data_IF_715052123414
#
_entry.id   IF_715052123414
#
_cell.length_a   1.000
_cell.length_b   1.000
_cell.length_c   1.000
_cell.angle_alpha   90.00
_cell.angle_beta   90.00
_cell.angle_gamma   90.00
#
_symmetry.space_group_name_H-M   'P 1'
#
loop_
_entity.id
_entity.type
_entity.pdbx_description
1 polymer ?
#
# COMPACT_ATOMS: atom_id res chain seq x y z
N UNK A 1 -4.52 -5.12 -20.43
CA UNK A 1 -3.54 -5.42 -19.15
C UNK A 1 -2.69 -3.97 -18.92
N UNK A 2 -2.38 -4.09 -17.94
CA UNK A 2 -1.70 -2.65 -17.40
C UNK A 2 -0.43 -2.88 -17.30
N UNK A 3 -0.18 -4.10 -16.77
CA UNK A 3 0.96 -4.82 -15.91
C UNK A 3 0.98 -6.29 -15.70
N UNK A 4 2.00 -6.44 -14.69
CA UNK A 4 2.27 -7.85 -13.86
C UNK A 4 2.56 -7.88 -12.71
N UNK A 5 1.52 -8.37 -11.84
CA UNK A 5 1.61 -8.51 -10.32
C UNK A 5 3.03 -9.40 -10.05
N UNK A 6 3.69 -9.19 -8.86
CA UNK A 6 5.05 -10.09 -8.50
C UNK A 6 4.71 -11.43 -8.35
N UNK A 7 3.93 -12.16 -8.22
CA UNK A 7 3.33 -13.58 -8.24
C UNK A 7 3.00 -13.98 -9.92
N UNK A 8 3.15 -13.09 -10.74
CA UNK A 8 3.73 -13.67 -12.26
C UNK A 8 1.80 -13.36 -12.87
N UNK A 9 1.07 -13.02 -12.20
CA UNK A 9 -0.42 -13.18 -12.91
C UNK A 9 -0.79 -11.44 -13.37
N UNK A 10 -1.67 -11.40 -14.31
CA UNK A 10 -1.65 -10.15 -15.29
C UNK A 10 -2.66 -9.58 -14.11
N UNK A 11 -2.18 -8.22 -14.68
CA UNK A 11 -3.10 -7.30 -13.96
C UNK A 11 -3.71 -6.32 -15.09
N UNK A 12 -5.43 -5.93 -15.37
CA UNK A 12 -5.73 -5.00 -15.65
C UNK A 12 -6.30 -4.21 -15.21
N UNK A 13 -7.19 -2.86 -15.97
CA UNK A 13 -7.52 -1.94 -15.46
C UNK A 13 -9.27 -2.06 -15.78
N UNK A 14 -10.20 -1.91 -15.02
CA UNK A 14 -11.58 -1.40 -14.82
C UNK A 14 -12.48 -2.54 -15.89
N UNK A 15 -12.48 -2.44 -16.68
CA UNK A 15 -12.83 -3.40 -17.90
C UNK A 15 -12.62 -4.52 -17.69
N UNK A 16 -13.66 -5.49 -18.12
CA UNK A 16 -13.60 -7.29 -18.19
C UNK A 16 -14.82 -7.72 -18.47
N UNK A 17 -14.88 -8.98 -19.07
CA UNK A 17 -16.38 -9.69 -19.52
C UNK A 17 -17.27 -9.84 -18.57
N UNK A 18 -18.21 -9.58 -19.11
CA UNK A 18 -20.04 -9.78 -17.85
C UNK A 18 -19.50 -11.69 -17.60
N UNK A 19 -19.13 -12.45 -18.72
CA UNK A 19 -19.12 -13.57 -17.89
C UNK A 19 -17.35 -14.06 -18.50
N UNK A 20 -17.35 -14.98 -16.90
CA UNK A 20 -15.70 -15.13 -16.96
C UNK A 20 -15.44 -15.90 -17.81
N UNK A 21 -15.94 -17.25 -18.56
CA UNK A 21 -15.41 -17.79 -19.41
C UNK A 21 -15.84 -17.71 -20.79
N UNK A 22 -16.66 -16.48 -21.34
CA UNK A 22 -16.85 -16.30 -22.53
C UNK A 22 -16.25 -14.74 -22.92
N UNK A 23 -15.54 -14.67 -24.10
CA UNK A 23 -14.53 -13.65 -24.22
C UNK A 23 -15.62 -12.82 -25.68
N UNK A 24 -16.87 -13.42 -25.97
CA UNK A 24 -17.96 -12.68 -26.66
C UNK A 24 -18.78 -12.03 -25.88
N UNK A 25 -18.85 -12.19 -24.18
CA UNK A 25 -19.78 -11.76 -23.90
C UNK A 25 -19.40 -9.78 -23.25
N UNK A 26 -20.48 -9.29 -22.95
CA UNK A 26 -20.67 -7.79 -22.85
C UNK A 26 -18.94 -7.81 -21.87
N UNK A 27 -18.34 -6.40 -22.29
CA UNK A 27 -17.29 -5.42 -21.67
C UNK A 27 -17.79 -4.36 -20.70
N UNK A 28 -17.62 -5.04 -19.19
CA UNK A 28 -18.20 -3.93 -17.90
C UNK A 28 -17.07 -3.57 -16.71
N UNK A 29 -17.59 -2.88 -16.30
CA UNK A 29 -16.46 -2.12 -15.09
C UNK A 29 -16.56 -3.02 -14.06
N UNK A 30 -15.68 -3.70 -13.90
CA UNK A 30 -15.97 -5.09 -12.68
C UNK A 30 -15.72 -3.94 -11.73
N UNK A 31 -16.46 -4.68 -10.32
CA UNK A 31 -16.89 -3.93 -9.22
C UNK A 31 -16.18 -4.78 -8.23
N UNK A 32 -15.30 -4.31 -7.42
CA UNK A 32 -15.06 -4.73 -6.05
C UNK A 32 -15.85 -5.47 -5.12
N UNK A 33 -15.49 -6.62 -4.31
CA UNK A 33 -16.50 -7.38 -3.69
C UNK A 33 -15.87 -6.46 -1.78
N UNK A 34 -15.65 -5.47 -1.80
CA UNK A 34 -15.00 -4.90 -0.92
C UNK A 34 -16.48 -3.45 -0.68
N UNK A 35 -16.73 -3.27 0.21
CA UNK A 35 -17.47 -2.13 0.65
C UNK A 35 -17.54 -1.40 1.99
N UNK A 36 -17.68 -0.12 2.27
CA UNK A 36 -17.59 0.56 3.49
C UNK A 36 -18.73 0.12 4.37
N UNK A 37 -17.89 0.01 5.76
CA UNK A 37 -19.13 -0.76 6.46
C UNK A 37 -19.70 0.66 7.32
N UNK A 38 -20.59 -0.29 7.93
CA UNK A 38 -21.89 1.33 7.87
C UNK A 38 -21.88 2.09 9.23
N UNK A 39 -20.74 1.14 10.03
CA UNK A 39 -20.33 1.34 11.67
C UNK A 39 -18.67 1.13 11.43
N UNK A 40 -18.33 2.29 12.28
CA UNK A 40 -16.88 1.80 12.97
C UNK A 40 -16.35 0.81 13.59
N UNK A 41 -15.68 0.24 13.50
CA UNK A 41 -15.28 -0.71 14.54
C UNK A 41 -14.81 -0.18 15.48
N UNK A 42 -14.82 -0.67 16.73
CA UNK A 42 -14.55 -0.57 17.96
C UNK A 42 -13.40 -0.24 18.06
N UNK A 43 -13.27 0.86 18.57
CA UNK A 43 -11.43 1.55 18.64
C UNK A 43 -11.26 2.37 17.74
N UNK A 44 -11.89 2.08 16.66
CA UNK A 44 -11.17 3.35 15.38
C UNK A 44 -11.42 4.83 16.06
N UNK A 45 -10.31 5.52 15.37
CA UNK A 45 -10.19 6.97 15.99
C UNK A 45 -11.25 7.57 15.53
N UNK A 46 -11.70 8.63 15.48
CA UNK A 46 -12.94 9.81 15.17
C UNK A 46 -12.47 10.74 15.06
N UNK A 47 -11.73 11.25 15.60
CA UNK A 47 -10.51 12.89 15.09
C UNK A 47 -8.76 12.43 15.27
N UNK A 48 -8.62 12.97 14.67
CA UNK A 48 -7.22 13.15 14.92
C UNK A 48 -6.74 15.13 15.45
N UNK A 49 -5.40 14.85 15.77
CA UNK A 49 -4.73 16.13 16.04
C UNK A 49 -3.94 16.45 14.86
N UNK A 50 -4.24 17.38 14.03
CA UNK A 50 -2.98 17.63 13.21
C UNK A 50 -2.06 18.92 13.73
N UNK A 51 -0.82 19.03 13.49
CA UNK A 51 0.44 20.07 13.56
C UNK A 51 0.85 20.65 12.15
N UNK A 52 0.19 21.77 11.81
CA UNK A 52 0.39 22.37 10.89
C UNK A 52 1.35 23.65 10.71
N UNK A 53 2.40 23.48 9.71
CA UNK A 53 3.62 24.94 9.88
C UNK A 53 4.44 24.28 10.69
N UNK A 54 5.24 23.06 10.90
CA UNK A 54 6.31 22.84 11.69
C UNK A 54 6.58 23.11 12.87
N UNK A 55 7.47 23.17 13.78
CA UNK A 55 7.79 23.18 15.08
C UNK A 55 7.60 24.84 15.66
N UNK A 56 6.92 24.98 16.11
CA UNK A 56 5.86 26.08 16.67
C UNK A 56 4.44 26.69 15.78
N UNK A 57 3.87 25.54 14.74
CA UNK A 57 2.96 25.68 13.93
C UNK A 57 2.18 25.60 14.97
N UNK A 58 0.47 25.87 13.85
CA UNK A 58 -0.64 25.87 14.76
C UNK A 58 -0.88 24.21 14.72
N UNK A 59 -1.50 24.24 16.26
CA UNK A 59 -2.06 22.54 16.25
C UNK A 59 -4.21 22.69 16.04
N UNK A 60 -4.29 21.97 15.32
CA UNK A 60 -6.02 21.84 14.99
C UNK A 60 -5.96 20.55 15.61
N UNK A 61 -6.90 20.26 16.94
CA UNK A 61 -7.27 19.15 17.66
C UNK A 61 -8.90 18.86 17.36
N UNK A 62 -9.10 17.40 17.33
CA UNK A 62 -10.19 17.54 17.21
C UNK A 62 -11.01 17.22 15.54
N UNK A 63 -10.07 17.34 14.66
CA UNK A 63 -10.15 17.14 13.01
C UNK A 63 -10.96 15.72 12.81
N UNK A 64 -12.24 15.83 12.70
CA UNK A 64 -13.60 14.62 12.28
C UNK A 64 -12.45 13.84 11.22
N UNK A 65 -12.08 12.57 11.46
CA UNK A 65 -11.91 11.37 10.42
C UNK A 65 -13.51 10.88 9.65
N UNK A 66 -13.38 10.83 8.48
CA UNK A 66 -14.01 10.45 7.85
C UNK A 66 -14.23 8.99 7.63
N UNK A 67 -15.86 8.20 7.43
CA UNK A 67 -15.70 6.95 7.36
C UNK A 67 -14.80 6.60 5.68
N UNK A 68 -13.80 5.54 5.67
CA UNK A 68 -13.13 4.99 4.07
C UNK A 68 -12.10 5.65 4.44
N UNK A 69 -11.43 6.64 5.55
CA UNK A 69 -9.91 7.11 5.52
C UNK A 69 -9.39 6.02 5.78
N UNK A 70 -9.83 4.90 6.71
CA UNK A 70 -8.50 3.77 7.20
C UNK A 70 -9.49 2.84 6.20
N UNK A 71 -8.31 1.37 5.73
CA UNK A 71 -8.58 0.40 5.08
C UNK A 71 -9.63 -0.59 6.07
N UNK A 72 -8.91 -0.85 7.61
CA UNK A 72 -9.85 -1.46 8.36
C UNK A 72 -11.50 -0.60 8.34
N UNK A 73 -12.02 0.52 8.00
CA UNK A 73 -13.10 0.86 7.14
C UNK A 73 -14.18 0.37 6.25
N UNK A 74 -13.50 -0.47 5.64
CA UNK A 74 -13.88 -1.47 5.02
C UNK A 74 -14.04 -2.88 4.84
N UNK A 75 -15.23 -3.78 4.17
CA UNK A 75 -15.23 -5.28 4.71
C UNK A 75 -15.55 -5.76 3.39
N UNK A 76 -14.67 -7.06 3.10
CA UNK A 76 -15.15 -7.97 1.96
C UNK A 76 -16.36 -8.97 2.18
N UNK A 77 -17.23 -9.10 1.25
CA UNK A 77 -18.24 -9.62 1.43
C UNK A 77 -18.26 -10.04 -0.28
N UNK A 78 -18.01 -11.36 0.18
CA UNK A 78 -17.93 -12.58 -1.14
C UNK A 78 -19.25 -12.84 -1.44
N UNK A 79 -19.17 -12.34 -3.28
CA UNK A 79 -20.06 -12.22 -4.01
C UNK A 79 -20.69 -10.95 -4.13
N UNK A 80 -20.49 -9.99 -3.40
CA UNK A 80 -21.13 -8.61 -3.36
C UNK A 80 -20.74 -7.92 -4.75
N UNK A 81 -19.52 -7.91 -5.21
CA UNK A 81 -18.93 -7.77 -6.62
C UNK A 81 -18.59 -9.28 -7.51
N UNK A 82 -17.86 -8.75 -8.46
CA UNK A 82 -16.75 -9.52 -9.29
C UNK A 82 -15.93 -10.14 -8.67
N UNK A 83 -15.48 -9.92 -8.01
CA UNK A 83 -13.81 -9.70 -7.52
C UNK A 83 -13.53 -10.10 -6.23
N UNK A 84 -12.55 -11.36 -5.83
CA UNK A 84 -12.55 -11.80 -5.21
C UNK A 84 -11.84 -10.66 -3.92
N UNK A 85 -11.25 -11.03 -2.53
CA UNK A 85 -10.63 -10.86 -1.43
C UNK A 85 -9.22 -10.07 -1.84
N UNK A 86 -8.98 -10.54 -2.98
CA UNK A 86 -7.43 -10.37 -3.57
C UNK A 86 -8.10 -9.25 -4.82
N UNK A 87 -8.79 -8.53 -4.97
CA UNK A 87 -9.21 -7.70 -6.13
C UNK A 87 -8.97 -8.70 -7.44
N UNK A 88 -9.04 -9.50 -7.54
CA UNK A 88 -8.69 -10.29 -8.52
C UNK A 88 -10.07 -11.54 -8.94
N UNK A 89 -9.63 -12.19 -10.20
CA UNK A 89 -10.79 -13.44 -10.59
C UNK A 89 -10.62 -14.07 -11.07
N UNK A 90 -10.92 -15.55 -11.80
CA UNK A 90 -9.97 -16.04 -12.45
C UNK A 90 -11.24 -16.19 -13.87
N UNK A 91 -10.77 -16.01 -15.05
CA UNK A 91 -11.54 -15.69 -16.29
C UNK A 91 -10.90 -15.45 -17.75
N UNK A 92 -11.24 -15.84 -18.88
CA UNK A 92 -10.67 -15.19 -19.86
C UNK A 92 -10.52 -13.51 -19.89
N UNK A 93 -9.24 -13.73 -20.96
CA UNK A 93 -8.87 -12.44 -21.27
C UNK A 93 -8.53 -12.05 -23.06
N UNK A 94 -8.21 -11.25 -23.58
CA UNK A 94 -7.53 -11.01 -24.64
C UNK A 94 -6.15 -11.71 -24.81
N UNK A 95 -5.31 -12.03 -23.66
CA UNK A 95 -4.40 -12.59 -23.91
C UNK A 95 -4.15 -13.92 -23.21
N UNK A 96 -5.36 -14.48 -22.58
CA UNK A 96 -5.52 -15.53 -21.98
C UNK A 96 -6.83 -16.35 -22.44
N UNK A 97 -6.98 -16.63 -23.53
CA UNK A 97 -8.37 -16.97 -24.16
C UNK A 97 -9.03 -18.83 -23.60
N UNK A 98 -7.84 -19.18 -22.57
CA UNK A 98 -8.02 -20.75 -21.68
C UNK A 98 -8.78 -19.84 -20.27
N UNK A 99 -8.74 -19.08 -20.20
CA UNK A 99 -8.58 -18.50 -18.24
C UNK A 99 -7.24 -18.11 -17.88
N UNK A 100 -6.93 -17.12 -16.57
CA UNK A 100 -6.17 -17.31 -15.96
C UNK A 100 -6.89 -16.44 -14.88
N UNK A 101 -5.90 -16.47 -13.61
CA UNK A 101 -5.99 -15.83 -12.56
C UNK A 101 -5.64 -13.82 -12.46
N UNK A 102 -6.19 -13.27 -12.86
CA UNK A 102 -5.76 -11.49 -13.16
C UNK A 102 -6.27 -10.93 -11.88
N UNK A 103 -5.62 -9.74 -11.76
CA UNK A 103 -5.86 -8.63 -10.55
C UNK A 103 -6.80 -7.46 -11.67
N UNK A 104 -7.21 -6.73 -10.90
CA UNK A 104 -8.27 -5.67 -11.04
C UNK A 104 -7.52 -4.13 -10.99
N UNK A 105 -7.33 -2.91 -11.26
CA UNK A 105 -7.71 -2.02 -10.67
C UNK A 105 -9.16 -1.19 -10.96
N UNK A 106 -9.49 -1.01 -9.77
CA UNK A 106 -11.20 -0.27 -9.92
C UNK A 106 -11.15 0.55 -9.30
N UNK A 107 -12.31 1.46 -9.57
CA UNK A 107 -12.12 2.89 -8.95
C UNK A 107 -12.72 3.59 -7.96
N UNK A 108 -13.16 1.95 -7.04
CA UNK A 108 -13.34 1.95 -5.58
C UNK A 108 -12.66 0.85 -5.03
N UNK A 109 -12.67 1.20 -3.78
CA UNK A 109 -11.74 0.62 -2.45
C UNK A 109 -11.90 -1.34 -2.79
N UNK A 110 -10.91 -1.96 -3.13
CA UNK A 110 -9.11 -1.40 -2.48
C UNK A 110 -8.32 -0.95 -3.56
N UNK A 111 -8.98 -0.40 -4.82
CA UNK A 111 -8.66 0.61 -5.84
C UNK A 111 -6.88 -0.87 -6.32
N UNK A 112 -6.19 -1.76 -5.69
CA UNK A 112 -5.66 -2.59 -6.63
C UNK A 112 -5.49 -4.13 -5.50
N UNK A 113 -4.84 -4.92 -6.06
CA UNK A 113 -5.02 -6.52 -4.95
C UNK A 113 -4.27 -5.80 -3.27
N UNK A 114 -5.38 -6.49 -2.85
CA UNK A 114 -4.89 -6.78 -1.26
C UNK A 114 -3.89 -7.49 -0.89
N UNK A 115 -3.70 -8.71 -1.98
CA UNK A 115 -3.13 -9.90 -1.10
C UNK A 115 -2.92 -10.57 -2.98
N UNK A 116 -1.99 -11.07 -3.08
CA UNK A 116 -1.30 -11.95 -4.12
C UNK A 116 -1.85 -13.62 -3.64
N UNK A 117 -2.08 -13.93 -5.21
CA UNK A 117 -2.57 -15.82 -4.93
C UNK A 117 -2.11 -16.44 -5.66
N UNK A 118 -0.66 -16.13 -6.16
CA UNK A 118 0.49 -16.78 -6.75
C UNK A 118 1.22 -17.36 -5.68
N UNK A 119 2.37 -17.63 -6.27
CA UNK A 119 3.84 -17.83 -5.50
C UNK A 119 5.18 -16.97 -6.15
N UNK A 120 5.62 -16.08 -5.55
CA UNK A 120 6.81 -15.34 -5.82
C UNK A 120 7.46 -16.06 -6.92
N UNK A 121 7.52 -15.72 -7.79
CA UNK A 121 8.99 -16.20 -8.69
C UNK A 121 10.61 -16.38 -8.12
N UNK A 122 10.41 -15.97 -6.99
CA UNK A 122 11.71 -15.92 -6.38
C UNK A 122 11.55 -16.19 -4.46
N UNK A 123 12.09 -17.45 -4.46
CA UNK A 123 12.02 -18.59 -3.24
C UNK A 123 11.36 -17.65 -2.32
N UNK A 124 10.22 -18.03 -1.80
CA UNK A 124 9.45 -17.69 -0.20
C UNK A 124 9.03 -17.03 -0.14
N UNK A 125 7.75 -17.65 0.11
CA UNK A 125 6.26 -17.58 0.92
C UNK A 125 6.38 -16.91 1.75
N UNK A 126 6.15 -15.66 2.55
CA UNK A 126 6.19 -14.90 3.59
C UNK A 126 7.30 -14.24 3.27
N UNK A 127 7.37 -12.80 2.48
CA UNK A 127 8.48 -11.45 2.47
C UNK A 127 9.94 -11.90 3.03
N UNK A 128 10.56 -12.77 2.12
CA UNK A 128 11.58 -13.49 2.35
C UNK A 128 12.83 -12.29 1.52
N UNK A 129 13.41 -11.50 2.42
CA UNK A 129 14.55 -10.66 1.88
C UNK A 129 15.50 -12.07 1.18
N UNK A 130 15.91 -11.35 -0.04
CA UNK A 130 16.89 -11.92 -1.14
C UNK A 130 18.30 -11.62 -0.17
N UNK A 131 18.79 -13.50 -0.16
CA UNK A 131 20.64 -13.34 -0.05
C UNK A 131 21.05 -12.13 -0.46
N UNK A 132 22.39 -11.91 -0.10
CA UNK A 132 22.82 -10.47 -0.47
C UNK A 132 23.76 -10.83 -1.87
N UNK A 133 24.02 -12.47 -2.00
CA UNK A 133 24.52 -12.70 -3.45
C UNK A 133 24.18 -12.70 -4.55
N UNK A 134 22.81 -12.40 -4.58
CA UNK A 134 21.84 -11.92 -5.47
C UNK A 134 21.31 -10.47 -5.64
N UNK A 135 21.49 -9.41 -4.92
CA UNK A 135 20.97 -8.22 -4.98
C UNK A 135 22.20 -6.93 -5.14
N UNK A 136 21.46 -6.46 -5.84
CA UNK A 136 22.80 -5.04 -6.28
C UNK A 136 23.02 -4.33 -4.94
N UNK A 137 24.44 -3.96 -4.91
CA UNK A 137 24.89 -3.24 -3.61
C UNK A 137 23.99 -1.87 -2.96
N UNK A 138 23.32 -1.46 -2.21
CA UNK A 138 22.60 -0.15 -1.86
C UNK A 138 20.94 -0.45 -1.50
N UNK A 139 20.69 -2.23 -1.93
CA UNK A 139 19.58 -2.89 -1.88
C UNK A 139 19.40 -3.53 -0.53
N UNK A 140 18.48 -3.28 0.29
CA UNK A 140 18.52 -4.60 1.54
C UNK A 140 18.59 -5.83 1.56
N UNK A 141 19.57 -6.81 2.12
CA UNK A 141 19.19 -7.99 1.66
C UNK A 141 19.69 -8.87 2.78
N UNK A 142 18.85 -10.10 3.30
CA UNK A 142 19.52 -10.72 4.40
C UNK A 142 21.11 -11.36 4.43
N UNK A 143 21.59 -10.92 5.16
CA UNK A 143 23.54 -11.07 5.60
C UNK A 143 23.91 -9.92 5.18
N UNK A 144 23.63 -8.88 5.34
CA UNK A 144 24.76 -7.47 5.16
C UNK A 144 25.13 -7.23 6.74
N UNK A 145 24.43 -7.47 7.32
CA UNK A 145 24.91 -7.32 8.51
C UNK A 145 23.88 -6.03 9.72
N UNK A 146 23.20 -5.36 8.61
CA UNK A 146 22.42 -4.38 9.05
C UNK A 146 20.98 -4.51 9.13
N UNK A 147 19.89 -5.20 10.11
CA UNK A 147 18.47 -4.77 10.10
C UNK A 147 17.81 -3.65 9.80
N UNK A 148 17.11 -3.46 8.53
CA UNK A 148 16.91 -2.16 8.33
C UNK A 148 15.56 -2.59 6.81
N UNK A 149 14.73 -1.68 6.09
CA UNK A 149 14.22 -1.79 5.42
C UNK A 149 12.85 -2.96 5.69
N UNK A 150 12.72 -3.89 4.82
CA UNK A 150 11.92 -5.08 5.16
C UNK A 150 12.22 -6.45 5.84
N UNK A 151 13.29 -6.02 6.92
CA UNK A 151 14.10 -7.43 7.41
C UNK A 151 13.46 -7.06 8.95
N UNK A 152 13.11 -8.92 9.65
CA UNK A 152 12.95 -8.87 10.74
C UNK A 152 13.42 -10.31 11.07
N UNK A 153 13.55 -10.70 12.69
CA UNK A 153 13.90 -11.30 13.24
C UNK A 153 13.48 -12.30 12.22
N UNK A 154 12.05 -12.45 12.17
CA UNK A 154 11.70 -13.82 11.68
C UNK A 154 12.20 -14.05 10.43
N UNK A 155 12.07 -12.95 9.81
CA UNK A 155 12.53 -13.63 8.06
C UNK A 155 13.89 -13.67 7.93
N UNK A 156 15.01 -12.39 8.75
CA UNK A 156 16.40 -12.41 8.90
C UNK A 156 16.83 -12.50 10.08
N UNK A 157 17.08 -13.79 10.71
CA UNK A 157 17.29 -13.86 11.87
C UNK A 157 19.19 -13.40 11.72
N UNK A 158 19.37 -13.30 11.30
CA UNK A 158 21.18 -13.29 10.95
C UNK A 158 21.60 -11.94 10.90
N UNK A 159 20.66 -10.67 10.77
CA UNK A 159 20.94 -9.65 10.85
C UNK A 159 20.22 -8.86 12.15
N UNK A 160 18.92 -9.35 12.18
CA UNK A 160 18.01 -8.95 13.44
C UNK A 160 17.86 -9.77 14.27
N UNK A 161 18.70 -10.70 14.80
CA UNK A 161 18.89 -11.27 15.97
C UNK A 161 19.09 -10.88 17.27
N UNK A 162 19.52 -9.78 17.49
CA UNK A 162 19.86 -9.13 18.54
C UNK A 162 19.18 -7.92 19.08
N UNK A 163 17.60 -8.14 19.04
CA UNK A 163 16.67 -7.43 19.76
C UNK A 163 16.63 -5.93 18.94
N UNK A 164 16.71 -5.75 18.00
CA UNK A 164 16.41 -4.08 16.90
C UNK A 164 15.34 -4.66 16.95
N UNK A 165 14.61 -3.56 17.63
CA UNK A 165 13.36 -3.28 17.08
C UNK A 165 13.61 -1.84 16.17
N UNK A 166 13.15 -1.95 15.19
CA UNK A 166 13.65 -0.97 14.00
C UNK A 166 13.29 0.45 14.22
N UNK A 167 13.18 1.59 13.81
CA UNK A 167 12.79 2.95 14.15
C UNK A 167 11.73 2.76 14.53
N UNK A 168 11.28 3.24 15.52
CA UNK A 168 9.82 3.77 16.27
C UNK A 168 9.87 5.41 15.71
N UNK A 169 8.31 5.48 15.16
CA UNK A 169 8.18 6.89 14.59
C UNK A 169 7.75 7.56 15.97
N UNK A 170 8.88 9.01 16.03
CA UNK A 170 8.42 9.35 17.37
C UNK A 170 7.29 11.03 16.64
N UNK A 171 7.84 11.39 15.53
CA UNK A 171 7.23 12.21 15.47
C UNK A 171 6.72 12.93 13.56
N UNK A 172 6.15 13.01 13.49
CA UNK A 172 5.79 13.18 12.10
C UNK A 172 4.82 14.90 12.10
N UNK A 173 5.98 15.68 11.47
CA UNK A 173 4.87 17.06 11.18
C UNK A 173 5.01 17.59 9.31
N UNK A 174 4.15 18.44 9.32
CA UNK A 174 3.87 18.96 7.96
C UNK A 174 3.66 20.08 7.86
N UNK A 175 4.76 21.14 7.22
CA UNK A 175 5.44 22.30 7.22
C UNK A 175 4.86 23.03 5.80
N UNK A 176 3.33 22.97 6.23
CA UNK A 176 2.49 24.04 5.68
C UNK A 176 1.05 23.78 6.13
N UNK A 177 1.11 25.61 6.00
CA UNK A 177 -0.29 26.08 6.83
C UNK A 177 -1.64 25.83 5.97
N UNK A 178 -1.31 26.39 4.62
CA UNK A 178 -1.85 26.30 3.34
C UNK A 178 -1.34 25.78 2.21
N UNK A 179 -1.78 25.20 1.31
CA UNK A 179 -1.46 24.79 -0.10
C UNK A 179 -2.43 25.23 -1.22
N UNK A 180 -1.93 26.66 -1.65
CA UNK A 180 -2.35 26.52 -2.61
C UNK A 180 -1.96 26.11 -4.26
N UNK A 181 -2.80 25.39 -4.84
CA UNK A 181 -1.98 24.27 -5.95
C UNK A 181 -2.47 25.28 -7.45
N UNK A 182 -3.12 26.44 -7.09
CA UNK A 182 -3.76 27.37 -8.11
C UNK A 182 -2.89 27.77 -9.36
N UNK A 183 -1.55 27.66 -8.91
CA UNK A 183 -0.29 28.27 -9.29
C UNK A 183 0.53 26.95 -9.96
N UNK A 184 0.11 26.05 -9.87
CA UNK A 184 0.61 24.62 -10.15
C UNK A 184 1.33 24.05 -9.03
N UNK A 185 2.14 23.12 -9.57
CA UNK A 185 2.61 22.14 -8.10
C UNK A 185 3.64 22.64 -7.40
N UNK A 186 3.00 22.74 -5.65
CA UNK A 186 3.53 23.34 -4.94
C UNK A 186 5.18 21.87 -4.16
N UNK A 187 5.70 22.16 -3.11
CA UNK A 187 6.22 21.66 -2.91
C UNK A 187 5.60 21.57 -1.18
N UNK A 188 5.57 21.08 -0.21
CA UNK A 188 5.12 20.98 1.02
C UNK A 188 5.83 19.86 1.39
N UNK A 189 6.89 20.43 2.67
CA UNK A 189 7.76 19.92 3.76
C UNK A 189 6.65 19.13 4.56
N UNK A 190 8.00 17.91 4.74
CA UNK A 190 7.55 17.36 6.26
C UNK A 190 8.35 16.93 7.04
N UNK A 191 8.83 16.65 8.46
CA UNK A 191 9.42 15.83 8.71
C UNK A 191 9.77 14.76 9.98
N UNK A 192 10.03 13.68 9.47
CA UNK A 192 9.75 12.77 10.19
C UNK A 192 11.12 12.68 11.49
N UNK A 193 10.24 12.30 12.65
CA UNK A 193 11.77 12.07 13.75
C UNK A 193 11.23 10.33 13.99
N UNK A 194 12.15 9.77 13.83
CA UNK A 194 12.34 8.20 14.16
C UNK A 194 13.24 7.95 15.07
N UNK A 195 13.16 7.69 16.30
CA UNK A 195 14.40 7.34 17.07
C UNK A 195 14.34 5.69 17.01
N UNK A 196 15.57 4.72 16.80
CA UNK A 196 16.36 3.89 17.12
C UNK A 196 16.82 3.34 18.83
N UNK A 197 17.38 2.58 19.09
CA UNK A 197 17.99 2.47 20.36
C UNK A 197 19.24 1.48 19.89
N UNK A 198 19.72 1.49 18.82
CA UNK A 198 20.89 1.44 18.30
C UNK A 198 22.16 2.76 18.34
N UNK A 199 21.21 3.75 17.67
CA UNK A 199 22.37 5.14 17.30
C UNK A 199 22.36 5.35 15.73
N UNK A 200 21.52 4.33 14.79
CA UNK A 200 22.00 4.21 13.94
C UNK A 200 21.25 5.41 12.73
N UNK A 201 20.02 6.11 13.21
CA UNK A 201 19.80 7.10 12.30
C UNK A 201 19.71 8.90 12.23
N UNK A 202 20.53 8.91 11.67
CA UNK A 202 20.36 10.38 10.87
C UNK A 202 18.96 10.89 10.78
N UNK A 203 18.63 12.12 11.05
CA UNK A 203 17.50 12.89 10.61
C UNK A 203 17.02 12.68 9.02
N UNK A 204 15.73 12.18 8.57
CA UNK A 204 15.61 11.66 7.24
C UNK A 204 14.94 12.70 6.76
N UNK A 205 14.69 13.55 5.76
CA UNK A 205 13.74 14.33 5.41
C UNK A 205 13.11 13.84 4.19
N UNK A 206 11.62 13.85 3.81
CA UNK A 206 10.86 13.48 3.11
C UNK A 206 10.14 14.07 2.30
N UNK A 207 10.49 14.99 1.04
CA UNK A 207 9.64 15.73 0.40
C UNK A 207 8.91 14.76 -0.61
N UNK A 208 7.30 15.34 -0.03
CA UNK A 208 6.20 14.88 -1.17
C UNK A 208 5.68 16.12 -1.39
N UNK A 209 5.51 15.88 -3.05
CA UNK A 209 4.99 16.58 -4.12
C UNK A 209 3.91 15.91 -4.57
N UNK A 210 3.08 17.34 -3.81
CA UNK A 210 1.52 17.03 -4.46
C UNK A 210 1.34 18.16 -5.88
N UNK A 211 0.58 16.97 -7.10
CA UNK A 211 0.11 17.77 -8.26
C UNK A 211 -1.11 17.77 -8.16
N UNK A 212 -1.57 18.93 -7.35
CA UNK A 212 -3.00 19.29 -7.51
C UNK A 212 -3.27 19.61 -9.00
N UNK A 213 -4.26 18.48 -9.63
CA UNK A 213 -5.15 18.67 -10.45
C UNK A 213 -6.26 19.35 -10.77
N UNK A 214 -6.43 20.02 -11.93
CA UNK A 214 -7.90 20.90 -12.24
C UNK A 214 -8.51 20.73 -10.99
#
# INVERSE_FOLDING_TARGET
LVGWASDGFPAYARYGYSDTNDSSSDIISLQPSWRLKTEPDEGRPDTLTALLGGPGGTTYPNIPIEMGAFTQDFEYIEGYGDLDECNGRIGVTPEFPEGIYYYMVTDDFPFFSRCLKGEFAGGGGGGGIPDCEDVPPGNPCCGDGVCGGPETEENCPEDCASGDAGPSLINFSIYADTVNTSQGPVNVGFVIEAEDNDNFLSNYTLRLIINGGP
#
